data_IF_781647411410
#
_entry.id   IF_781647411410
#
_cell.length_a   1.000
_cell.length_b   1.000
_cell.length_c   1.000
_cell.angle_alpha   90.00
_cell.angle_beta   90.00
_cell.angle_gamma   90.00
#
_symmetry.space_group_name_H-M   'P 1'
#
loop_
_entity.id
_entity.type
_entity.pdbx_description
1 polymer ?
#
# COMPACT_ATOMS: atom_id res chain seq x y z
N UNK A 1 0.23 11.26 16.00
CA UNK A 1 0.64 11.89 15.14
C UNK A 1 1.36 11.81 14.64
N UNK A 2 1.63 12.21 13.40
CA UNK A 2 3.30 11.90 12.37
C UNK A 2 4.58 12.46 13.15
N UNK A 3 5.69 11.49 13.15
CA UNK A 3 6.68 12.28 13.55
C UNK A 3 7.62 12.71 12.78
N UNK A 4 8.42 14.30 12.41
CA UNK A 4 9.05 14.87 11.70
C UNK A 4 10.47 14.34 12.09
N UNK A 5 11.23 13.18 11.08
CA UNK A 5 12.49 13.16 10.67
C UNK A 5 12.97 13.30 9.74
N UNK A 6 14.47 13.34 9.77
CA UNK A 6 15.55 13.32 8.66
C UNK A 6 15.88 11.93 8.01
N UNK A 7 15.74 11.74 6.95
CA UNK A 7 16.30 10.21 5.85
C UNK A 7 17.74 10.34 5.95
N UNK A 8 18.18 9.09 6.92
CA UNK A 8 19.89 9.06 6.89
C UNK A 8 20.92 8.57 5.61
N UNK A 9 19.79 8.25 4.68
CA UNK A 9 20.57 7.84 3.17
C UNK A 9 19.27 8.18 2.02
N UNK A 10 19.92 8.27 1.02
CA UNK A 10 18.68 8.47 -0.14
C UNK A 10 18.11 6.96 -0.16
N UNK A 11 17.04 6.97 -0.73
CA UNK A 11 15.98 5.44 -0.42
C UNK A 11 14.81 6.03 -2.29
N UNK A 12 14.34 5.37 -2.84
CA UNK A 12 13.39 4.59 -2.89
C UNK A 12 11.92 4.88 -2.32
N UNK A 13 11.13 5.57 -2.59
CA UNK A 13 9.56 5.14 -1.88
C UNK A 13 8.78 4.04 -2.66
N UNK A 14 8.13 2.97 -2.21
CA UNK A 14 7.33 2.03 -2.58
C UNK A 14 6.02 2.50 -2.40
N UNK A 15 4.81 1.84 -3.20
CA UNK A 15 3.96 2.10 -2.34
C UNK A 15 3.25 0.59 -1.65
N UNK A 16 4.45 -0.05 -1.11
CA UNK A 16 3.69 -0.91 -0.08
C UNK A 16 5.73 -1.07 0.85
N UNK A 17 5.20 -2.05 1.20
CA UNK A 17 6.61 -2.66 2.50
C UNK A 17 7.32 -3.87 2.02
N UNK A 18 7.85 -3.82 0.49
CA UNK A 18 8.48 -3.96 0.03
C UNK A 18 8.79 -3.91 -1.48
N UNK A 19 10.19 -3.89 -1.71
CA UNK A 19 10.69 -3.50 -2.75
C UNK A 19 10.54 -4.55 -4.38
N UNK A 20 10.06 -5.69 -4.27
CA UNK A 20 10.09 -6.56 -5.23
C UNK A 20 8.70 -6.72 -6.07
N UNK A 21 7.82 -6.49 -4.92
CA UNK A 21 6.53 -6.58 -5.31
C UNK A 21 5.60 -5.29 -5.56
N UNK A 22 6.17 -4.32 -4.77
CA UNK A 22 5.35 -2.76 -4.99
C UNK A 22 6.26 -2.01 -6.10
N UNK A 23 5.72 -1.46 -7.02
CA UNK A 23 6.02 0.21 -7.54
C UNK A 23 6.59 0.84 -7.17
N UNK A 24 7.39 1.57 -7.46
CA UNK A 24 8.03 2.41 -6.97
C UNK A 24 7.36 4.02 -6.90
N UNK A 25 6.90 4.77 -5.98
CA UNK A 25 6.37 5.71 -5.70
C UNK A 25 7.04 7.31 -6.42
N UNK A 26 8.39 7.30 -6.01
CA UNK A 26 9.17 8.31 -6.47
C UNK A 26 10.53 7.97 -5.41
N UNK A 27 11.17 9.12 -5.19
CA UNK A 27 12.48 9.13 -4.00
C UNK A 27 12.45 9.97 -3.23
N UNK A 28 13.61 9.88 -2.44
CA UNK A 28 13.82 10.98 -1.10
C UNK A 28 15.15 10.87 -1.19
N UNK A 29 16.20 12.28 -1.08
CA UNK A 29 17.61 12.45 -0.85
C UNK A 29 17.69 12.17 0.36
N UNK A 30 18.96 11.96 0.65
CA UNK A 30 19.88 11.99 1.82
C UNK A 30 19.33 13.70 2.32
N UNK A 31 19.07 13.53 3.92
CA UNK A 31 19.15 14.51 4.96
C UNK A 31 17.84 15.37 4.63
N UNK A 32 16.91 14.53 3.87
CA UNK A 32 15.37 15.27 3.00
C UNK A 32 14.54 14.89 4.33
N UNK A 33 13.45 16.32 4.89
CA UNK A 33 12.73 16.09 5.82
C UNK A 33 11.47 14.98 5.67
N UNK A 34 11.32 14.22 6.05
CA UNK A 34 9.99 13.80 5.92
C UNK A 34 8.76 13.59 7.55
N UNK A 35 7.55 13.44 7.13
CA UNK A 35 6.85 12.61 8.08
C UNK A 35 6.56 11.17 7.92
N UNK A 36 6.87 10.80 9.31
CA UNK A 36 6.44 9.21 9.42
C UNK A 36 5.53 9.06 10.08
N UNK A 37 4.55 8.41 9.29
CA UNK A 37 2.86 7.98 9.91
C UNK A 37 2.80 7.16 10.94
N UNK A 38 3.67 5.66 10.15
CA UNK A 38 3.49 4.91 10.98
C UNK A 38 4.63 3.45 10.76
N UNK A 39 4.50 2.29 11.14
CA UNK A 39 5.48 1.70 11.07
C UNK A 39 4.26 0.01 9.82
N UNK A 40 4.94 -0.59 9.21
CA UNK A 40 4.36 -2.23 8.58
C UNK A 40 5.41 -3.07 8.15
N UNK A 41 5.43 -4.13 8.74
CA UNK A 41 6.74 -4.45 9.03
C UNK A 41 7.98 -4.48 9.03
N UNK A 42 9.21 -4.12 8.49
CA UNK A 42 10.03 -3.58 8.51
C UNK A 42 10.60 -1.92 7.54
N UNK A 43 9.45 -1.21 7.32
CA UNK A 43 9.27 -0.58 6.82
C UNK A 43 8.43 0.79 7.20
N UNK A 44 8.81 2.63 7.15
CA UNK A 44 8.38 2.99 7.14
C UNK A 44 7.32 3.89 6.35
N UNK A 45 5.95 3.75 6.83
CA UNK A 45 5.19 4.72 6.08
C UNK A 45 5.52 5.94 6.31
N UNK A 46 5.67 7.30 5.26
CA UNK A 46 6.23 8.27 5.05
C UNK A 46 5.10 9.28 4.30
N UNK A 47 5.03 10.29 4.75
CA UNK A 47 5.06 11.74 3.92
C UNK A 47 6.35 12.69 2.96
N UNK A 48 6.52 13.14 1.85
CA UNK A 48 7.22 13.62 1.76
C UNK A 48 6.80 14.59 0.38
N UNK A 49 7.39 15.88 0.66
CA UNK A 49 6.88 17.13 -0.45
C UNK A 49 7.62 16.97 -1.84
N UNK A 50 7.04 16.88 -2.75
CA UNK A 50 7.33 16.87 -4.02
C UNK A 50 7.89 18.01 -4.80
N UNK A 51 7.06 18.99 -4.43
CA UNK A 51 6.89 20.74 -4.61
C UNK A 51 6.62 21.34 -3.57
N UNK A 52 5.94 22.64 -3.92
CA UNK A 52 5.53 23.62 -3.07
C UNK A 52 4.21 23.44 -2.39
N UNK A 53 3.25 22.61 -2.77
CA UNK A 53 2.30 22.16 -2.51
C UNK A 53 1.27 20.50 -3.01
N UNK A 54 2.57 19.83 -3.55
CA UNK A 54 2.32 18.55 -3.67
C UNK A 54 2.82 17.60 -2.53
N UNK A 55 2.43 16.53 -2.50
CA UNK A 55 3.15 15.21 -1.19
C UNK A 55 2.48 14.18 -2.21
N UNK A 56 3.59 13.59 -1.26
CA UNK A 56 3.31 12.19 -1.92
C UNK A 56 3.30 11.16 -0.43
N UNK A 57 2.71 9.74 0.05
CA UNK A 57 2.92 8.89 0.32
C UNK A 57 3.36 7.47 0.11
N UNK A 58 4.58 6.68 0.99
CA UNK A 58 4.76 5.43 0.81
C UNK A 58 5.34 4.97 1.03
N UNK A 59 6.36 4.08 1.49
CA UNK A 59 7.22 3.31 2.24
C UNK A 59 8.81 3.23 1.79
N UNK A 60 9.44 3.33 2.67
CA UNK A 60 10.77 3.34 2.74
C UNK A 60 11.63 2.54 3.96
N UNK A 61 12.60 1.85 3.65
CA UNK A 61 13.13 0.57 4.83
C UNK A 61 13.50 1.26 6.20
N UNK A 62 12.98 0.58 7.26
CA UNK A 62 13.61 0.70 8.35
C UNK A 62 14.73 1.69 8.09
N UNK A 63 15.73 0.59 7.98
CA UNK A 63 17.05 1.65 7.82
C UNK A 63 17.71 2.64 6.97
N UNK A 64 16.57 3.59 6.49
CA UNK A 64 16.55 4.56 5.84
C UNK A 64 16.42 5.77 6.73
N UNK A 65 15.98 5.99 7.89
CA UNK A 65 15.88 6.93 8.40
C UNK A 65 16.62 7.23 9.86
N UNK A 66 16.61 8.16 10.27
CA UNK A 66 17.96 8.79 11.82
C UNK A 66 17.27 8.18 12.50
N UNK A 67 17.88 7.69 13.29
CA UNK A 67 17.20 7.11 14.82
C UNK A 67 15.80 6.04 14.83
N UNK A 68 16.41 5.44 13.98
CA UNK A 68 15.39 4.33 13.24
C UNK A 68 14.20 4.29 14.57
N UNK A 69 15.21 3.46 15.35
CA UNK A 69 14.09 2.42 16.51
C UNK A 69 13.32 3.55 17.32
N UNK A 70 13.79 4.90 17.79
CA UNK A 70 13.29 5.71 18.69
C UNK A 70 11.60 6.45 17.82
N UNK A 71 12.03 6.60 16.18
CA UNK A 71 10.96 6.94 15.56
C UNK A 71 9.71 5.64 15.39
N UNK A 72 10.46 4.17 15.21
CA UNK A 72 9.02 2.97 15.16
C UNK A 72 8.83 3.43 16.88
N UNK A 73 9.16 3.86 17.98
CA UNK A 73 8.64 3.52 19.68
C UNK A 73 7.73 4.67 19.46
N UNK A 74 7.76 5.40 18.27
CA UNK A 74 6.81 6.64 18.50
C UNK A 74 5.91 6.96 17.85
N UNK A 75 5.35 5.83 16.50
CA UNK A 75 4.43 5.58 16.21
C UNK A 75 4.09 4.59 15.93
N UNK A 76 2.40 4.31 15.48
CA UNK A 76 2.12 2.97 15.36
C UNK A 76 2.27 1.96 14.23
N UNK A 77 1.94 0.58 14.61
CA UNK A 77 2.06 -0.43 13.65
C UNK A 77 1.17 -0.65 13.05
N UNK A 78 1.32 -0.39 11.98
CA UNK A 78 0.20 -0.89 11.47
C UNK A 78 0.01 -2.43 11.28
N UNK A 79 -1.19 -2.96 11.14
CA UNK A 79 -1.64 -4.15 10.81
C UNK A 79 -3.20 -4.18 10.31
N UNK A 80 -3.35 -5.13 8.77
CA UNK A 80 -4.43 -4.37 8.36
C UNK A 80 -5.48 -5.74 8.46
N UNK A 81 -7.14 -5.48 8.17
CA UNK A 81 -7.87 -6.32 8.36
C UNK A 81 -8.80 -5.72 6.42
N UNK A 82 -8.88 -6.64 6.04
CA UNK A 82 -9.66 -5.80 4.69
C UNK A 82 -10.55 -6.98 3.99
N UNK A 83 -11.18 -6.50 2.60
CA UNK A 83 -11.79 -7.89 1.75
C UNK A 83 -11.02 -6.95 0.61
N UNK A 84 -12.09 -7.72 -0.19
CA UNK A 84 -12.03 -8.12 -1.70
C UNK A 84 -13.37 -6.90 -2.27
N UNK A 85 -12.70 -5.92 -2.84
CA UNK A 85 -13.62 -5.32 -3.88
C UNK A 85 -13.60 -5.28 -5.20
N UNK A 86 -14.65 -4.58 -5.66
CA UNK A 86 -14.57 -4.65 -7.20
C UNK A 86 -15.32 -3.19 -7.43
N UNK A 87 -14.83 -2.41 -8.30
CA UNK A 87 -15.03 -1.34 -8.64
C UNK A 87 -16.10 -1.42 -9.94
N UNK A 88 -17.41 -0.36 -9.58
CA UNK A 88 -18.43 -0.33 -10.38
C UNK A 88 -18.29 1.22 -11.66
N UNK A 89 -17.28 1.74 -11.09
CA UNK A 89 -16.99 2.88 -11.40
C UNK A 89 -15.29 3.14 -12.17
N UNK A 90 -14.68 4.02 -12.54
CA UNK A 90 -13.27 4.74 -12.63
C UNK A 90 -13.37 5.14 -10.92
N UNK A 91 -12.19 4.86 -10.77
CA UNK A 91 -11.33 5.22 -9.13
C UNK A 91 -10.51 5.75 -9.33
N UNK A 92 -10.16 7.46 -9.18
CA UNK A 92 -9.28 8.07 -9.21
C UNK A 92 -8.21 7.48 -7.69
N UNK A 93 -7.53 6.38 -7.96
CA UNK A 93 -6.53 6.24 -6.51
C UNK A 93 -5.49 7.31 -6.45
N UNK A 94 -5.34 8.11 -5.12
CA UNK A 94 -4.35 8.85 -4.87
C UNK A 94 -2.94 8.80 -3.75
N UNK A 95 -2.15 8.84 -3.64
CA UNK A 95 -0.85 8.89 -2.73
C UNK A 95 -1.13 9.15 -1.62
N UNK A 96 -1.95 9.72 -1.25
CA UNK A 96 -2.60 10.40 0.05
C UNK A 96 -3.97 10.88 0.30
N UNK A 97 -4.26 10.69 1.46
CA UNK A 97 -6.03 11.35 1.46
C UNK A 97 -6.16 12.56 1.32
N UNK A 98 -6.41 12.78 -0.19
CA UNK A 98 -6.95 13.85 -0.64
C UNK A 98 -6.92 14.08 -2.09
N UNK A 99 -6.91 15.25 -2.71
CA UNK A 99 -7.28 15.51 -4.32
C UNK A 99 -5.85 15.09 -4.92
N UNK A 100 -6.14 14.96 -6.23
CA UNK A 100 -4.64 15.21 -7.16
C UNK A 100 -3.88 15.44 -7.08
N UNK A 101 -4.86 16.94 -6.84
CA UNK A 101 -3.88 18.46 -6.67
C UNK A 101 -2.99 18.35 -5.45
N UNK A 102 -3.08 17.91 -4.19
CA UNK A 102 -2.68 17.84 -3.09
C UNK A 102 -1.44 16.57 -3.52
N UNK A 103 -2.20 15.34 -3.61
CA UNK A 103 -2.01 13.97 -3.66
C UNK A 103 -1.57 13.61 -5.22
N UNK A 104 -1.20 13.47 -5.73
CA UNK A 104 -0.72 13.07 -7.42
C UNK A 104 -1.28 11.97 -7.10
N UNK A 105 -2.06 11.50 -8.54
CA UNK A 105 -2.36 10.02 -8.69
C UNK A 105 -1.40 8.90 -9.52
N UNK A 106 -1.47 7.53 -8.44
CA UNK A 106 -0.79 7.40 -9.40
C UNK A 106 -1.38 5.71 -10.29
N UNK A 107 -2.71 6.17 -10.28
CA UNK A 107 -3.42 5.39 -11.37
C UNK A 107 -4.66 5.54 -11.12
N UNK A 108 -5.46 4.56 -12.06
CA UNK A 108 -6.62 4.42 -11.75
C UNK A 108 -7.11 3.27 -11.58
N UNK A 109 -8.02 2.19 -11.14
CA UNK A 109 -8.56 1.15 -10.96
C UNK A 109 -10.11 1.34 -12.03
N UNK A 110 -9.98 0.73 -12.70
CA UNK A 110 -11.16 1.34 -13.58
C UNK A 110 -12.21 0.20 -13.37
N UNK A 111 -13.80 0.55 -13.90
CA UNK A 111 -14.79 -0.13 -13.83
C UNK A 111 -14.79 -1.72 -14.40
N UNK A 112 -15.37 -2.62 -12.98
CA UNK A 112 -14.55 -4.02 -13.10
C UNK A 112 -13.62 -4.73 -12.63
N UNK A 113 -12.92 -4.20 -12.38
CA UNK A 113 -11.43 -4.54 -11.82
C UNK A 113 -11.56 -4.78 -10.37
N UNK A 114 -11.13 -5.32 -10.06
CA UNK A 114 -11.07 -6.32 -8.46
C UNK A 114 -9.77 -5.68 -7.65
N UNK A 115 -10.01 -5.07 -5.97
CA UNK A 115 -9.04 -4.84 -5.64
C UNK A 115 -9.21 -5.04 -3.81
N UNK A 116 -7.80 -4.88 -3.24
CA UNK A 116 -7.98 -5.14 -2.17
C UNK A 116 -8.68 -3.82 -1.08
N UNK A 117 -9.56 -3.74 0.04
CA UNK A 117 -10.18 -2.43 0.76
C UNK A 117 -9.41 -3.20 2.07
N UNK A 118 -8.53 -2.24 2.22
CA UNK A 118 -8.06 -2.52 4.01
C UNK A 118 -9.17 -1.23 4.54
N UNK A 119 -9.56 -1.94 5.70
CA UNK A 119 -9.95 -1.10 6.90
C UNK A 119 -9.63 -0.22 7.53
N UNK A 120 -8.97 0.73 6.69
CA UNK A 120 -8.40 1.83 7.04
C UNK A 120 -9.17 2.74 6.27
N UNK A 121 -9.64 3.97 6.70
CA UNK A 121 -9.73 5.13 6.44
C UNK A 121 -9.39 6.29 7.01
N UNK A 122 -9.31 7.61 6.36
CA UNK A 122 -8.47 8.72 6.83
C UNK A 122 -9.87 9.63 5.88
N UNK A 123 -10.69 10.59 7.10
CA UNK A 123 -11.64 11.53 6.40
C UNK A 123 -12.52 10.54 5.70
N UNK A 124 -12.59 11.06 4.31
CA UNK A 124 -13.82 10.38 3.17
C UNK A 124 -13.08 9.54 2.16
N UNK A 125 -11.43 9.40 2.68
CA UNK A 125 -10.73 7.99 1.87
C UNK A 125 -10.16 6.99 2.53
N UNK A 126 -10.24 6.04 1.88
CA UNK A 126 -10.04 4.33 2.15
C UNK A 126 -9.09 3.74 1.31
N UNK A 127 -8.02 3.32 2.25
CA UNK A 127 -6.80 2.88 1.57
C UNK A 127 -7.00 1.40 1.16
N UNK A 128 -6.70 1.35 0.09
CA UNK A 128 -6.64 -0.06 -0.90
C UNK A 128 -4.87 -0.35 -1.80
N UNK A 129 -5.55 -1.43 -2.09
CA UNK A 129 -4.10 -2.05 -2.79
C UNK A 129 -4.87 -2.53 -4.24
N UNK A 130 -3.68 -2.27 -5.09
CA UNK A 130 -4.54 -2.48 -6.48
C UNK A 130 -3.35 -3.18 -7.71
N UNK A 131 -3.05 -4.26 -8.51
CA UNK A 131 -2.53 -4.29 -9.15
C UNK A 131 -2.47 -3.77 -10.79
N UNK A 132 -1.15 -3.21 -10.98
CA UNK A 132 -0.57 -2.72 -12.43
C UNK A 132 -0.05 -3.50 -12.90
N UNK A 133 0.69 -3.19 -14.53
CA UNK A 133 1.76 -3.44 -14.93
C UNK A 133 2.93 -3.15 -14.44
N UNK A 134 3.08 -1.94 -13.69
CA UNK A 134 3.83 -1.80 -13.17
C UNK A 134 4.53 -2.50 -11.79
N UNK A 135 4.35 -3.66 -11.57
CA UNK A 135 3.55 -3.75 -10.48
C UNK A 135 2.24 -3.63 -9.30
N UNK A 136 2.53 -4.05 -7.86
CA UNK A 136 1.06 -3.99 -7.02
C UNK A 136 1.59 -2.19 -6.30
N UNK A 137 0.24 -1.76 -6.37
CA UNK A 137 0.18 -0.35 -5.84
C UNK A 137 -0.83 -0.06 -4.73
N UNK A 138 -0.49 0.66 -3.85
CA UNK A 138 -1.27 1.24 -2.73
C UNK A 138 -1.61 2.49 -2.60
N UNK A 139 -2.88 2.93 -2.48
CA UNK A 139 -3.31 4.91 -2.50
C UNK A 139 -4.76 4.73 -1.66
N UNK A 140 -5.09 6.03 -1.75
CA UNK A 140 -6.53 6.17 -1.21
C UNK A 140 -7.19 6.22 -2.12
N UNK A 141 -8.50 5.87 -2.18
CA UNK A 141 -9.60 6.07 -3.33
C UNK A 141 -10.81 6.73 -2.30
N UNK A 142 -11.79 7.49 -3.05
CA UNK A 142 -12.64 7.95 -2.36
C UNK A 142 -13.73 6.68 -1.43
N UNK A 143 -14.06 6.88 -0.70
CA UNK A 143 -14.96 5.80 0.54
C UNK A 143 -16.54 5.35 -0.39
N UNK A 144 -16.89 7.30 -0.69
CA UNK A 144 -18.24 7.13 -1.55
C UNK A 144 -17.96 6.75 -2.90
N UNK A 145 -17.22 6.32 -3.42
CA UNK A 145 -17.07 6.00 -4.63
C UNK A 145 -16.90 4.30 -4.75
N UNK A 146 -16.41 3.51 -3.48
CA UNK A 146 -16.13 2.05 -3.00
C UNK A 146 -17.36 1.60 -3.37
N UNK A 147 -17.45 0.28 -4.40
CA UNK A 147 -18.97 -0.43 -3.97
C UNK A 147 -19.24 -1.01 -2.84
N UNK A 148 -18.38 -1.38 -1.70
CA UNK A 148 -18.48 -1.91 -0.50
C UNK A 148 -19.11 -3.32 -0.41
N UNK A 149 -18.54 -3.99 -1.60
CA UNK A 149 -19.07 -6.03 -1.60
C UNK A 149 -18.55 -6.32 -0.21
N UNK A 150 -16.75 -6.28 0.03
CA UNK A 150 -16.24 -6.51 0.96
C UNK A 150 -16.17 -8.26 1.30
N UNK A 151 -15.91 -8.82 -0.08
CA UNK A 151 -16.08 -10.26 -0.38
C UNK A 151 -14.86 -10.58 0.89
N UNK A 152 -14.57 -12.00 1.49
CA UNK A 152 -13.76 -12.81 1.89
C UNK A 152 -13.11 -12.23 3.54
N UNK A 153 -11.76 -11.86 3.34
CA UNK A 153 -11.02 -11.92 4.31
C UNK A 153 -9.49 -12.10 3.88
N UNK A 154 -9.02 -10.42 4.39
CA UNK A 154 -7.40 -10.61 4.40
C UNK A 154 -6.86 -11.15 5.11
N UNK A 155 -5.44 -11.96 4.65
CA UNK A 155 -4.99 -12.75 5.12
C UNK A 155 -3.02 -12.26 4.96
N UNK A 156 -2.29 -12.47 5.04
CA UNK A 156 -0.89 -12.75 4.96
C UNK A 156 -0.28 -14.14 4.74
N UNK A 157 0.62 -14.09 3.60
CA UNK A 157 1.55 -14.92 3.50
C UNK A 157 2.44 -15.54 4.54
N UNK A 158 2.49 -16.24 5.48
CA UNK A 158 3.13 -16.05 6.39
C UNK A 158 4.60 -17.03 6.42
N UNK A 159 4.24 -18.14 5.70
CA UNK A 159 4.78 -19.60 5.65
C UNK A 159 5.93 -19.68 4.51
N UNK A 160 5.35 -19.55 3.33
CA UNK A 160 6.31 -19.60 2.07
C UNK A 160 5.54 -19.31 1.04
N UNK A 161 5.79 -18.72 -0.22
CA UNK A 161 5.60 -18.24 -1.04
C UNK A 161 5.38 -19.56 -1.92
N UNK A 162 3.84 -19.67 -2.49
CA UNK A 162 3.39 -21.04 -2.96
C UNK A 162 2.34 -21.14 -4.43
N UNK A 163 2.03 -21.52 -5.32
CA UNK A 163 1.60 -21.73 -6.71
C UNK A 163 0.35 -21.81 -6.44
N UNK A 164 -0.02 -20.74 -7.02
CA UNK A 164 -2.09 -20.50 -7.00
C UNK A 164 -2.35 -21.67 -8.21
N UNK A 165 -3.37 -22.83 -7.94
CA UNK A 165 -3.77 -23.23 -9.19
C UNK A 165 -5.37 -22.82 -9.31
N UNK A 166 -5.58 -23.30 -10.34
CA UNK A 166 -7.20 -22.60 -10.85
C UNK A 166 -8.19 -23.56 -10.11
N UNK A 167 -7.90 -24.78 -9.34
CA UNK A 167 -8.94 -25.58 -8.57
C UNK A 167 -8.40 -25.47 -7.43
N UNK A 168 -8.73 -26.39 -6.29
CA UNK A 168 -8.73 -27.08 -5.24
C UNK A 168 -7.58 -27.81 -5.02
N UNK A 169 -6.64 -28.32 -5.93
CA UNK A 169 -5.88 -29.07 -6.24
C UNK A 169 -4.59 -28.88 -6.82
N UNK A 170 -3.40 -28.98 -6.21
CA UNK A 170 -2.18 -29.22 -7.23
C UNK A 170 -2.14 -30.00 -8.90
N UNK A 171 -3.20 -30.60 -9.05
CA UNK A 171 -3.08 -30.87 -10.59
C UNK A 171 -4.20 -30.44 -11.35
N UNK A 172 -4.39 -29.27 -10.75
CA UNK A 172 -5.55 -28.06 -11.58
C UNK A 172 -4.12 -27.17 -12.57
N UNK A 173 -4.74 -26.87 -13.57
CA UNK A 173 -3.74 -25.52 -13.90
C UNK A 173 -3.42 -24.32 -13.15
N UNK A 174 -1.60 -24.22 -13.23
CA UNK A 174 -0.63 -23.06 -12.71
C UNK A 174 -1.68 -21.58 -12.76
N UNK A 175 -2.23 -21.02 -11.88
CA UNK A 175 -2.58 -19.54 -12.37
C UNK A 175 -2.18 -18.47 -11.93
N UNK A 176 -0.98 -19.21 -11.46
CA UNK A 176 0.36 -17.90 -10.86
C UNK A 176 0.80 -18.60 -9.35
N UNK A 177 1.11 -17.29 -8.70
CA UNK A 177 1.78 -17.59 -7.28
C UNK A 177 1.31 -16.44 -6.48
N UNK A 178 1.52 -16.66 -5.03
CA UNK A 178 1.89 -15.92 -4.09
C UNK A 178 3.19 -15.62 -3.33
N UNK A 179 3.49 -14.55 -3.24
CA UNK A 179 4.84 -14.86 -2.25
C UNK A 179 4.59 -14.08 -1.50
N UNK A 180 5.91 -14.97 -0.32
CA UNK A 180 6.20 -14.12 0.97
C UNK A 180 5.29 -12.91 1.40
N UNK A 181 4.67 -12.64 2.29
CA UNK A 181 4.85 -11.44 2.53
C UNK A 181 3.66 -10.38 1.78
N UNK A 182 3.23 -11.22 1.14
CA UNK A 182 2.00 -10.54 0.35
C UNK A 182 0.81 -10.73 1.03
N UNK A 183 0.01 -9.76 0.89
CA UNK A 183 -1.54 -9.69 0.94
C UNK A 183 -2.04 -10.42 0.53
N UNK A 184 -3.43 -11.77 0.80
CA UNK A 184 -4.55 -12.39 -0.24
C UNK A 184 -5.75 -12.15 0.69
N UNK A 185 -6.93 -12.29 -0.25
CA UNK A 185 -8.03 -12.17 0.29
C UNK A 185 -8.79 -13.65 0.18
N UNK A 186 -8.91 -14.08 1.52
CA UNK A 186 -9.58 -15.78 1.57
C UNK A 186 -11.28 -15.60 0.85
N UNK A 187 -10.97 -16.04 -0.07
CA UNK A 187 -12.89 -15.70 -0.41
C UNK A 187 -13.71 -17.00 0.46
N UNK A 188 -12.90 -18.55 0.07
CA UNK A 188 -13.36 -19.24 0.73
C UNK A 188 -12.55 -20.43 1.16
N UNK A 189 -12.94 -21.48 1.97
CA UNK A 189 -11.67 -22.53 3.12
C UNK A 189 -12.41 -23.52 2.90
#
# INVERSE_FOLDING_TARGET
MPTSVTMASASTVYYGPDSSNYAAVGSVGLNESVQVYAMEKNWFFIEYSTGTSTKKRGYVPYSKINNAAAVADSVPTRSFTGYADVSSQNLTVCTGPGTSTVYPSPGTVYAGEGFTRFNETTGSYTYIEYSTSSGTKRGYALTSQLAGRNRGVLADVTAVSATVFTGPRNNYVTGGSVYLGEYVVILEK
#
